data_IF_764019832470
#
_entry.id   IF_764019832470
#
_cell.length_a   1.000
_cell.length_b   1.000
_cell.length_c   1.000
_cell.angle_alpha   90.00
_cell.angle_beta   90.00
_cell.angle_gamma   90.00
#
_symmetry.space_group_name_H-M   'P 1'
#
loop_
_entity.id
_entity.type
_entity.pdbx_description
1 polymer ?
#
# COMPACT_ATOMS: atom_id res chain seq x y z
N UNK A 1 -27.97 1.92 -3.52
CA UNK A 1 -28.40 1.47 -2.53
C UNK A 1 -28.34 0.23 -1.72
N UNK A 2 -27.42 0.27 -0.42
CA UNK A 2 -27.02 -0.55 0.12
C UNK A 2 -28.01 -1.90 0.60
N UNK A 3 -27.82 -2.96 -0.23
CA UNK A 3 -29.00 -4.54 0.27
C UNK A 3 -28.31 -5.25 1.43
N UNK A 4 -29.25 -5.49 1.88
CA UNK A 4 -28.46 -6.52 3.26
C UNK A 4 -27.76 -8.09 2.76
N UNK A 5 -27.98 -8.39 1.05
CA UNK A 5 -27.44 -9.21 0.89
C UNK A 5 -25.78 -8.82 0.98
N UNK A 6 -25.46 -7.80 0.28
CA UNK A 6 -24.14 -7.39 -0.11
C UNK A 6 -23.53 -7.05 1.67
N UNK A 7 -24.30 -6.77 3.04
CA UNK A 7 -23.50 -6.77 4.08
C UNK A 7 -23.24 -7.78 4.36
N UNK A 8 -24.10 -9.13 3.80
CA UNK A 8 -23.54 -10.47 4.72
C UNK A 8 -22.83 -11.13 3.71
N UNK A 9 -22.41 -10.39 2.45
CA UNK A 9 -21.23 -11.14 1.44
C UNK A 9 -20.27 -10.52 2.11
N UNK A 10 -20.02 -8.84 2.26
CA UNK A 10 -18.82 -8.94 3.54
C UNK A 10 -18.78 -9.62 4.73
N UNK A 11 -20.00 -9.86 5.45
CA UNK A 11 -19.51 -11.20 6.83
C UNK A 11 -18.91 -12.36 6.62
N UNK A 12 -19.16 -12.71 5.43
CA UNK A 12 -19.05 -14.05 4.83
C UNK A 12 -17.53 -14.00 4.25
N UNK A 13 -17.13 -12.21 3.24
CA UNK A 13 -15.44 -12.43 3.18
C UNK A 13 -14.89 -12.20 4.62
N UNK A 14 -14.89 -12.03 5.23
CA UNK A 14 -14.56 -11.66 7.08
C UNK A 14 -13.98 -12.84 7.48
N UNK A 15 -15.29 -13.64 7.60
CA UNK A 15 -14.99 -14.76 8.64
C UNK A 15 -13.67 -16.04 7.04
N UNK A 16 -14.15 -15.61 6.33
CA UNK A 16 -12.78 -16.47 5.48
C UNK A 16 -11.09 -15.75 5.63
N UNK A 17 -11.74 -14.51 5.79
CA UNK A 17 -10.12 -13.77 6.41
C UNK A 17 -9.40 -13.85 7.12
N UNK A 18 -10.78 -14.23 8.71
CA UNK A 18 -10.35 -14.99 10.04
C UNK A 18 -9.57 -16.25 9.94
N UNK A 19 -10.29 -17.30 9.06
CA UNK A 19 -9.42 -18.30 8.34
C UNK A 19 -8.06 -18.59 8.38
N UNK A 20 -7.94 -17.57 6.88
CA UNK A 20 -6.60 -17.62 6.15
C UNK A 20 -5.48 -16.80 7.02
N UNK A 21 -5.42 -15.69 8.37
CA UNK A 21 -5.31 -15.34 8.97
C UNK A 21 -4.55 -15.72 10.14
N UNK A 22 -5.21 -17.15 10.59
CA UNK A 22 -5.14 -17.91 11.69
C UNK A 22 -4.97 -16.63 13.37
N UNK A 23 -6.01 -15.79 13.37
CA UNK A 23 -5.63 -14.80 14.45
C UNK A 23 -5.15 -15.73 15.39
N UNK A 24 -5.92 -16.48 16.30
CA UNK A 24 -6.01 -17.38 17.24
C UNK A 24 -4.64 -17.69 17.92
N UNK A 25 -4.09 -18.22 17.10
CA UNK A 25 -2.66 -18.68 16.69
C UNK A 25 -1.45 -17.15 16.91
N UNK A 26 -1.95 -16.27 16.38
CA UNK A 26 -0.94 -15.16 16.44
C UNK A 26 -1.55 -14.29 17.18
N UNK A 27 -2.81 -14.60 17.95
CA UNK A 27 -2.70 -13.77 19.69
C UNK A 27 -1.81 -14.51 20.50
N UNK A 28 -2.00 -15.33 20.52
CA UNK A 28 -0.93 -16.04 21.85
C UNK A 28 0.82 -16.21 21.01
N UNK A 29 0.51 -16.04 19.78
CA UNK A 29 2.28 -15.55 19.49
C UNK A 29 2.19 -14.18 20.12
N UNK A 30 1.81 -13.06 20.11
CA UNK A 30 1.82 -12.14 20.31
C UNK A 30 2.11 -12.05 21.88
N UNK A 31 1.44 -12.20 22.91
CA UNK A 31 1.07 -12.83 24.27
C UNK A 31 2.48 -13.30 24.50
N UNK A 32 2.75 -14.44 23.83
CA UNK A 32 4.23 -15.08 24.65
C UNK A 32 5.49 -13.76 24.22
N UNK A 33 5.56 -13.25 23.14
CA UNK A 33 6.66 -12.62 22.86
C UNK A 33 6.84 -11.33 23.51
N UNK A 34 5.51 -10.71 23.77
CA UNK A 34 5.14 -9.75 24.95
C UNK A 34 6.12 -10.00 26.07
N UNK A 35 5.79 -10.82 26.59
CA UNK A 35 6.32 -11.55 27.90
C UNK A 35 7.81 -11.50 28.09
N UNK A 36 8.49 -12.46 26.83
CA UNK A 36 9.65 -12.20 26.87
C UNK A 36 10.21 -10.81 26.52
N UNK A 37 10.08 -9.68 25.60
CA UNK A 37 10.04 -8.10 25.83
C UNK A 37 9.91 -7.30 27.35
N UNK A 38 9.12 -8.13 28.04
CA UNK A 38 8.98 -7.11 29.58
C UNK A 38 10.45 -7.86 30.24
N UNK A 39 10.86 -9.04 29.90
CA UNK A 39 12.12 -9.14 30.18
C UNK A 39 13.38 -8.54 30.71
N UNK A 40 13.80 -8.24 31.92
CA UNK A 40 15.31 -7.38 32.01
C UNK A 40 16.46 -7.28 31.17
N UNK A 41 16.38 -8.94 30.89
CA UNK A 41 17.82 -8.95 29.68
C UNK A 41 17.48 -8.72 28.20
N UNK A 42 16.26 -9.05 27.76
CA UNK A 42 15.95 -8.26 26.49
C UNK A 42 16.49 -7.33 25.54
N UNK A 43 16.97 -6.29 26.45
CA UNK A 43 17.71 -4.89 25.94
C UNK A 43 18.85 -5.03 25.88
N UNK A 44 19.58 -6.19 26.68
CA UNK A 44 21.01 -6.35 26.49
C UNK A 44 21.72 -6.94 25.24
N UNK A 45 20.86 -6.87 23.96
CA UNK A 45 21.16 -7.12 22.36
C UNK A 45 20.69 -6.48 21.77
N UNK A 46 20.57 -5.31 21.05
CA UNK A 46 20.12 -4.10 20.47
C UNK A 46 19.80 -4.76 19.37
N UNK A 47 20.23 -5.16 18.36
CA UNK A 47 20.11 -5.92 17.29
C UNK A 47 18.94 -7.21 17.38
N UNK A 48 19.07 -7.99 18.55
CA UNK A 48 18.08 -9.42 18.88
C UNK A 48 16.48 -8.70 19.06
N UNK A 49 17.02 -7.75 19.62
CA UNK A 49 15.35 -6.77 20.01
C UNK A 49 14.66 -6.48 19.49
N UNK A 50 15.68 -5.53 18.13
CA UNK A 50 15.10 -4.94 16.77
C UNK A 50 14.39 -5.94 16.15
N UNK A 51 14.90 -7.02 15.84
CA UNK A 51 14.47 -8.05 14.79
C UNK A 51 13.15 -8.60 15.64
N UNK A 52 13.02 -8.92 16.73
CA UNK A 52 11.78 -9.39 17.57
C UNK A 52 10.86 -8.22 17.43
N UNK A 53 11.20 -7.25 17.34
CA UNK A 53 10.06 -6.33 17.89
C UNK A 53 9.73 -5.90 16.38
N UNK A 54 10.39 -5.82 15.58
CA UNK A 54 9.96 -6.20 14.18
C UNK A 54 9.06 -7.18 13.41
N UNK A 55 9.70 -8.33 14.03
CA UNK A 55 8.60 -9.48 14.14
C UNK A 55 7.39 -9.47 14.38
N UNK A 56 7.33 -9.03 15.92
CA UNK A 56 6.03 -8.57 16.44
C UNK A 56 5.15 -7.85 15.89
N UNK A 57 5.67 -6.60 15.61
CA UNK A 57 4.87 -5.70 15.16
C UNK A 57 4.03 -6.21 13.19
N UNK A 58 4.81 -7.10 12.93
CA UNK A 58 4.28 -7.65 11.84
C UNK A 58 2.64 -8.80 11.97
N UNK A 59 3.01 -9.36 13.10
CA UNK A 59 2.06 -9.96 13.70
C UNK A 59 0.81 -9.17 14.57
N UNK A 60 1.10 -8.24 15.37
CA UNK A 60 -0.27 -7.52 15.59
C UNK A 60 -0.71 -6.49 14.24
N UNK A 61 0.01 -6.01 13.39
CA UNK A 61 -0.56 -5.69 12.26
C UNK A 61 -1.83 -6.42 11.77
N UNK A 62 -1.42 -7.45 11.68
CA UNK A 62 -3.05 -8.52 11.32
C UNK A 62 -3.66 -8.62 11.58
N UNK A 63 -3.47 -9.09 13.52
CA UNK A 63 -4.95 -8.97 14.32
C UNK A 63 -5.47 -7.52 14.53
N UNK A 64 -4.62 -6.33 14.52
CA UNK A 64 -5.30 -4.77 14.69
C UNK A 64 -5.88 -4.92 13.21
N UNK A 65 -5.45 -4.98 12.35
CA UNK A 65 -6.06 -5.04 11.09
C UNK A 65 -7.72 -5.56 10.92
N UNK A 66 -7.45 -6.91 11.03
CA UNK A 66 -8.83 -7.94 11.23
C UNK A 66 -9.54 -7.07 12.36
N UNK A 67 -8.92 -7.16 13.85
CA UNK A 67 -10.41 -6.15 14.61
C UNK A 67 -10.54 -4.85 14.01
N UNK A 68 -10.36 -4.16 13.53
CA UNK A 68 -10.41 -2.91 12.87
C UNK A 68 -11.48 -3.10 11.87
N UNK A 69 -11.36 -4.59 10.85
CA UNK A 69 -12.39 -4.81 9.87
C UNK A 69 -13.47 -5.29 10.19
N UNK A 70 -13.11 -6.04 11.19
CA UNK A 70 -14.26 -6.42 12.22
C UNK A 70 -15.48 -5.33 13.15
N UNK A 71 -14.77 -4.33 13.49
CA UNK A 71 -15.94 -2.88 13.81
C UNK A 71 -16.36 -2.30 12.78
N UNK A 72 -15.87 -2.32 11.87
CA UNK A 72 -16.32 -1.44 10.61
C UNK A 72 -17.33 -2.17 10.42
N UNK A 73 -17.80 -3.81 10.21
CA UNK A 73 -18.28 -4.39 9.59
C UNK A 73 -19.39 -4.19 10.75
N UNK A 74 -19.12 -4.37 11.82
CA UNK A 74 -20.34 -3.86 12.89
C UNK A 74 -21.27 -2.80 12.93
N UNK A 75 -19.96 -1.66 13.00
CA UNK A 75 -20.76 -0.48 12.00
C UNK A 75 -21.82 -0.15 10.92
N UNK A 76 -21.36 -0.73 9.97
CA UNK A 76 -22.13 -1.31 8.57
C UNK A 76 -23.28 -2.10 8.75
N UNK A 77 -23.53 -3.36 10.01
CA UNK A 77 -24.70 -3.85 10.48
C UNK A 77 -25.50 -3.04 10.82
N UNK A 78 -25.44 -2.00 11.93
CA UNK A 78 -26.26 -1.39 13.09
C UNK A 78 -26.55 0.00 11.56
N UNK A 79 -25.75 0.41 10.90
CA UNK A 79 -25.72 1.27 10.11
C UNK A 79 -27.11 0.87 8.99
N UNK A 80 -27.31 -0.54 8.30
CA UNK A 80 -28.28 -0.78 7.72
C UNK A 80 -29.66 -1.34 8.25
N UNK A 81 -29.65 -1.46 9.83
CA UNK A 81 -30.92 -1.40 10.96
C UNK A 81 -31.91 -0.12 11.51
N UNK A 82 -30.79 0.90 11.48
CA UNK A 82 -31.23 2.53 11.64
C UNK A 82 -31.59 3.08 10.07
N UNK A 83 -31.05 2.78 9.14
CA UNK A 83 -31.66 3.00 7.64
C UNK A 83 -32.89 2.03 7.82
N UNK A 84 -33.49 1.19 8.02
CA UNK A 84 -34.72 0.24 8.04
C UNK A 84 -35.42 1.02 8.54
N UNK A 85 -35.35 1.38 10.48
CA UNK A 85 -35.95 2.13 10.84
C UNK A 85 -36.42 3.35 10.95
N UNK A 86 -35.72 3.93 9.21
CA UNK A 86 -35.49 5.81 8.48
C UNK A 86 -34.90 6.73 9.64
N UNK A 87 -33.80 6.30 10.51
CA UNK A 87 -33.19 7.31 11.31
C UNK A 87 -32.01 7.36 10.61
N UNK A 88 -31.46 6.66 9.67
CA UNK A 88 -30.48 6.78 8.82
C UNK A 88 -30.83 7.58 7.83
N UNK A 89 -29.46 8.16 7.19
CA UNK A 89 -29.68 8.97 5.64
C UNK A 89 -28.96 7.46 4.35
N UNK A 90 -29.13 7.23 3.54
CA UNK A 90 -28.56 6.20 2.72
C UNK A 90 -27.40 6.70 1.96
N UNK A 91 -27.22 8.15 2.41
CA UNK A 91 -25.81 8.47 2.47
C UNK A 91 -24.37 7.81 3.26
N UNK A 92 -25.26 7.97 4.58
CA UNK A 92 -24.32 7.59 5.37
C UNK A 92 -23.66 6.20 5.68
N UNK A 93 -25.51 5.38 5.51
CA UNK A 93 -25.06 3.83 4.76
C UNK A 93 -24.34 3.53 3.66
N UNK A 94 -24.12 4.36 2.85
CA UNK A 94 -23.37 3.61 1.98
C UNK A 94 -21.97 4.01 2.21
N UNK A 95 -21.58 5.08 3.21
CA UNK A 95 -20.33 5.49 3.50
C UNK A 95 -19.65 4.41 4.22
N UNK A 96 -20.44 4.29 5.37
CA UNK A 96 -20.20 2.91 6.25
C UNK A 96 -19.96 1.40 5.49
N UNK A 97 -20.56 1.23 4.26
CA UNK A 97 -20.55 0.00 4.20
C UNK A 97 -19.17 0.17 2.83
N UNK A 98 -19.15 1.54 2.35
CA UNK A 98 -17.84 1.34 1.25
C UNK A 98 -16.31 1.60 2.14
N UNK A 99 -16.39 2.21 3.04
CA UNK A 99 -15.42 2.24 4.37
C UNK A 99 -15.07 0.78 4.89
N UNK A 100 -15.99 0.15 5.31
CA UNK A 100 -15.50 -1.74 5.69
C UNK A 100 -15.34 -2.11 4.33
N UNK A 101 -15.61 -2.13 3.34
CA UNK A 101 -15.51 -3.07 2.13
C UNK A 101 -14.21 -2.36 1.72
N UNK A 102 -13.60 -1.20 1.62
CA UNK A 102 -12.20 -1.36 0.80
C UNK A 102 -11.22 -1.32 1.94
N UNK A 103 -11.75 -1.65 3.60
CA UNK A 103 -10.83 -1.93 4.05
C UNK A 103 -10.29 -3.35 4.61
N UNK A 104 -11.66 -4.06 3.52
CA UNK A 104 -11.78 -5.67 3.97
C UNK A 104 -10.74 -6.00 2.46
N UNK A 105 -10.71 -5.40 1.33
CA UNK A 105 -9.83 -5.32 0.14
C UNK A 105 -8.65 -5.43 0.21
N UNK A 106 -8.33 -4.02 0.78
CA UNK A 106 -6.98 -4.01 1.25
C UNK A 106 -6.26 -5.04 2.18
N UNK A 107 -7.15 -5.56 3.25
CA UNK A 107 -6.36 -6.72 4.28
C UNK A 107 -6.31 -7.58 3.35
N UNK A 108 -7.29 -7.84 1.98
CA UNK A 108 -7.39 -9.44 1.14
C UNK A 108 -6.28 -9.27 0.42
N UNK A 109 -5.93 -8.27 0.05
CA UNK A 109 -4.66 -7.63 -1.40
C UNK A 109 -3.34 -8.34 -0.60
N UNK A 110 -3.19 -7.65 0.65
CA UNK A 110 -2.35 -7.81 1.42
C UNK A 110 -2.08 -9.60 2.45
N UNK A 111 -3.21 -9.76 2.38
CA UNK A 111 -2.72 -11.36 2.04
C UNK A 111 -2.29 -12.13 1.28
N UNK A 112 -2.54 -11.99 -0.01
CA UNK A 112 -2.23 -12.38 -1.46
C UNK A 112 -0.57 -11.83 -1.52
N UNK A 113 -0.35 -11.21 -0.96
CA UNK A 113 1.48 -10.29 -1.04
C UNK A 113 2.17 -11.60 -0.35
N UNK A 114 2.49 -12.96 -0.55
CA UNK A 114 3.08 -14.20 -0.10
C UNK A 114 4.75 -13.56 0.50
N UNK A 115 5.06 -12.83 -1.16
CA UNK A 115 6.60 -13.34 -0.71
C UNK A 115 7.29 -12.22 0.51
N UNK A 116 8.75 -12.44 1.07
CA UNK A 116 9.29 -12.06 1.91
C UNK A 116 9.23 -10.61 1.40
N UNK A 117 9.91 -10.26 0.19
CA UNK A 117 10.33 -9.10 -0.23
C UNK A 117 9.07 -8.28 -0.34
N UNK A 118 7.72 -8.77 -0.77
CA UNK A 118 6.51 -7.92 -0.56
C UNK A 118 6.05 -6.73 0.73
N UNK A 119 6.20 -7.09 1.98
CA UNK A 119 6.15 -6.64 2.68
C UNK A 119 7.46 -5.57 3.41
N UNK A 120 8.73 -5.21 2.38
CA UNK A 120 9.55 -4.05 2.76
C UNK A 120 8.69 -3.20 2.10
N UNK A 121 9.38 -1.53 2.48
CA UNK A 121 9.61 -0.45 1.69
C UNK A 121 10.15 -0.49 0.46
N UNK A 122 9.89 0.64 -1.00
CA UNK A 122 10.12 0.10 -1.98
C UNK A 122 11.61 1.46 -2.39
N UNK A 123 12.11 1.74 -3.51
CA UNK A 123 12.95 2.19 -4.25
C UNK A 123 12.66 2.48 -5.89
N UNK A 124 11.87 3.50 -5.93
CA UNK A 124 11.56 3.30 -7.58
C UNK A 124 12.18 4.67 -7.85
N UNK A 125 12.21 3.80 -9.42
CA UNK A 125 13.44 4.78 -10.05
C UNK A 125 12.31 4.85 -10.84
N UNK A 126 12.54 5.94 -11.89
CA UNK A 126 11.98 6.68 -13.06
C UNK A 126 13.13 7.12 -14.05
N UNK A 127 13.14 6.90 -15.29
CA UNK A 127 13.99 6.83 -16.64
C UNK A 127 13.08 7.43 -17.74
N UNK A 128 13.62 8.50 -18.29
CA UNK A 128 12.83 8.91 -19.58
C UNK A 128 13.58 8.33 -20.41
N UNK A 129 12.52 7.70 -21.62
CA UNK A 129 13.01 6.79 -23.03
C UNK A 129 12.62 7.42 -23.69
N UNK A 130 12.52 6.58 -24.64
CA UNK A 130 11.91 7.18 -26.35
C UNK A 130 10.90 8.61 -25.85
N UNK A 131 11.34 9.91 -26.80
CA UNK A 131 10.40 10.47 -26.80
C UNK A 131 11.00 12.16 -26.46
N UNK A 132 12.15 12.49 -26.35
CA UNK A 132 12.75 13.77 -26.00
C UNK A 132 12.24 14.50 -24.87
N UNK A 133 12.25 15.69 -25.10
CA UNK A 133 11.15 16.53 -24.23
C UNK A 133 10.15 15.95 -23.17
N UNK A 134 9.33 15.14 -23.99
CA UNK A 134 8.19 14.73 -23.81
C UNK A 134 7.94 13.54 -22.87
N UNK A 135 8.84 12.99 -23.02
CA UNK A 135 9.29 11.59 -22.38
C UNK A 135 9.55 12.28 -20.76
N UNK A 136 10.11 13.31 -21.16
CA UNK A 136 10.98 14.15 -19.75
C UNK A 136 10.04 14.55 -18.69
N UNK A 137 8.94 15.07 -19.50
CA UNK A 137 7.85 15.73 -19.17
C UNK A 137 6.66 14.66 -18.66
N UNK A 138 6.88 13.03 -19.43
CA UNK A 138 6.00 12.09 -18.73
C UNK A 138 6.34 11.90 -17.23
N UNK A 139 7.63 10.94 -17.54
CA UNK A 139 8.57 11.38 -16.54
C UNK A 139 8.22 12.03 -14.84
N UNK A 140 7.82 13.75 -15.24
CA UNK A 140 7.65 14.28 -14.35
C UNK A 140 6.31 13.93 -13.77
N UNK A 141 5.18 13.21 -14.82
CA UNK A 141 4.02 13.10 -14.57
C UNK A 141 3.91 11.73 -13.60
N UNK A 142 4.73 10.44 -14.29
CA UNK A 142 4.79 9.53 -13.38
C UNK A 142 5.20 9.65 -11.96
N UNK A 143 6.27 10.61 -12.05
CA UNK A 143 7.06 10.99 -10.21
C UNK A 143 5.70 11.22 -9.46
N UNK A 144 4.79 12.14 -9.78
CA UNK A 144 4.03 12.78 -9.03
C UNK A 144 2.97 12.07 -8.59
N UNK A 145 2.29 11.15 -9.83
CA UNK A 145 1.16 10.50 -9.48
C UNK A 145 2.30 9.45 -8.58
N UNK A 146 2.99 8.81 -8.19
CA UNK A 146 3.45 7.86 -7.50
C UNK A 146 3.76 8.43 -5.95
N UNK A 147 4.27 9.97 -5.93
CA UNK A 147 4.10 10.58 -4.57
C UNK A 147 2.77 10.60 -3.91
N UNK A 148 2.15 11.07 -5.18
CA UNK A 148 0.01 11.27 -4.51
C UNK A 148 -0.51 9.69 -4.00
N UNK A 149 0.15 8.98 -4.85
CA UNK A 149 -0.22 7.33 -4.64
C UNK A 149 0.35 7.28 -3.12
N UNK A 150 1.64 8.01 -2.80
CA UNK A 150 2.35 7.41 -1.47
C UNK A 150 1.56 8.07 -0.26
N UNK A 151 1.43 9.26 -0.52
CA UNK A 151 0.77 9.94 0.23
C UNK A 151 -0.53 9.38 0.52
N UNK A 152 -1.47 9.21 -0.43
CA UNK A 152 -2.73 8.47 -0.06
C UNK A 152 -2.90 7.55 1.13
N UNK A 153 -1.60 6.67 0.73
CA UNK A 153 -1.49 5.25 1.41
C UNK A 153 -0.84 5.73 2.96
N UNK A 154 -0.39 7.05 3.31
CA UNK A 154 0.24 7.14 4.49
C UNK A 154 1.82 6.65 4.06
N UNK A 155 2.26 6.29 3.37
CA UNK A 155 3.91 6.21 3.02
C UNK A 155 4.55 7.68 3.21
N UNK A 156 6.21 7.74 3.70
CA UNK A 156 6.79 8.52 3.68
C UNK A 156 7.46 8.44 2.37
N UNK A 157 8.06 9.61 1.58
CA UNK A 157 8.74 9.19 0.24
C UNK A 157 9.97 10.58 0.92
N UNK A 158 11.14 10.02 0.30
CA UNK A 158 12.22 10.79 0.18
C UNK A 158 13.12 10.85 -1.51
N UNK A 159 13.14 11.48 -1.50
CA UNK A 159 14.03 11.42 -3.13
C UNK A 159 15.69 11.62 -2.90
N UNK A 160 15.79 10.55 -3.46
CA UNK A 160 17.66 9.91 -3.40
C UNK A 160 18.52 10.91 -4.51
N UNK A 161 17.62 10.84 -5.82
CA UNK A 161 18.73 11.63 -6.78
C UNK A 161 17.32 11.79 -8.06
N UNK A 162 18.06 12.97 -8.54
CA UNK A 162 17.11 13.98 -9.58
C UNK A 162 17.84 14.48 -10.12
N UNK A 163 17.67 13.98 -11.34
CA UNK A 163 18.16 14.84 -12.78
C UNK A 163 16.90 15.41 -13.40
N UNK A 164 17.15 16.47 -13.96
CA UNK A 164 15.33 17.18 -14.58
C UNK A 164 16.51 17.02 -16.35
N UNK A 165 15.22 17.40 -16.68
CA UNK A 165 15.07 17.37 -18.30
C UNK A 165 16.13 18.48 -18.91
N UNK A 166 16.49 18.88 -19.87
CA UNK A 166 17.50 19.37 -20.60
C UNK A 166 16.49 20.95 -21.05
N UNK A 167 14.72 20.47 -21.30
CA UNK A 167 14.03 21.57 -21.78
C UNK A 167 12.98 21.68 -20.85
N UNK A 168 12.51 20.64 -19.87
CA UNK A 168 11.20 20.14 -19.50
C UNK A 168 10.94 19.15 -18.84
N UNK A 169 10.68 19.00 -17.64
CA UNK A 169 10.22 17.66 -17.11
C UNK A 169 11.41 17.20 -16.11
N UNK A 170 11.72 15.65 -16.08
CA UNK A 170 13.07 14.84 -15.48
C UNK A 170 13.41 14.00 -16.06
N UNK A 171 13.98 13.74 -16.44
CA UNK A 171 15.18 13.18 -17.11
C UNK A 171 15.31 11.23 -16.07
N UNK A 172 15.97 11.30 -15.02
CA UNK A 172 15.57 10.29 -13.86
C UNK A 172 15.27 10.98 -12.97
N UNK A 173 14.73 9.76 -12.10
CA UNK A 173 14.67 10.11 -11.05
C UNK A 173 14.57 8.77 -10.06
N UNK A 174 15.20 8.97 -8.89
CA UNK A 174 14.94 7.55 -7.51
C UNK A 174 14.80 8.06 -6.65
N UNK A 175 13.47 7.48 -6.15
CA UNK A 175 12.27 7.48 -4.68
C UNK A 175 12.07 6.56 -4.38
N UNK A 176 13.32 6.94 -2.73
CA UNK A 176 12.49 6.12 -1.50
C UNK A 176 11.28 6.56 -1.24
N UNK A 177 10.40 5.24 -0.95
CA UNK A 177 9.33 5.10 -0.24
C UNK A 177 9.02 4.38 0.89
N UNK A 178 9.00 4.63 2.03
CA UNK A 178 8.79 3.71 2.97
C UNK A 178 7.37 3.79 3.79
N UNK A 179 7.36 2.53 3.75
CA UNK A 179 5.40 1.80 4.34
C UNK A 179 5.97 0.70 4.10
N UNK A 180 4.51 -0.15 5.23
CA UNK A 180 4.62 -1.57 4.96
C UNK A 180 3.93 -2.18 3.51
N UNK A 181 4.75 -2.91 3.16
CA UNK A 181 3.96 -3.37 1.71
C UNK A 181 4.41 -2.55 0.62
N UNK A 182 4.96 -1.29 0.38
CA UNK A 182 4.93 -0.56 -0.31
C UNK A 182 5.76 -1.19 -1.33
N UNK A 183 6.70 -1.97 -1.54
CA UNK A 183 7.38 -2.82 -2.26
C UNK A 183 6.13 -4.05 -2.84
N UNK A 184 5.82 -4.83 -2.71
CA UNK A 184 4.28 -5.84 -2.70
C UNK A 184 3.41 -4.92 -3.61
N UNK A 185 2.83 -3.63 -3.41
CA UNK A 185 1.89 -2.95 -3.80
C UNK A 185 2.57 -2.39 -5.12
N UNK A 186 4.06 -2.49 -5.38
CA UNK A 186 4.51 -1.55 -6.85
C UNK A 186 5.47 -2.19 -7.35
N UNK A 187 5.34 -3.34 -7.10
CA UNK A 187 6.28 -4.50 -7.95
C UNK A 187 5.82 -4.32 -9.29
N UNK A 188 4.21 -4.33 -9.33
CA UNK A 188 3.67 -4.25 -11.00
C UNK A 188 3.64 -3.29 -11.91
N UNK A 189 4.24 -2.16 -11.33
CA UNK A 189 4.64 -0.99 -12.12
C UNK A 189 6.02 -1.09 -13.17
N UNK A 190 6.88 -2.31 -12.67
CA UNK A 190 8.33 -3.12 -13.04
C UNK A 190 7.59 -2.71 -14.85
N UNK A 191 8.23 -1.80 -15.41
CA UNK A 191 7.92 -1.76 -17.01
C UNK A 191 8.26 -0.45 -17.36
N UNK A 192 7.78 -0.68 -18.97
CA UNK A 192 7.80 0.90 -20.13
C UNK A 192 6.16 0.87 -19.90
N UNK A 193 6.13 2.22 -19.44
CA UNK A 193 4.87 3.14 -19.37
C UNK A 193 4.77 4.19 -20.63
N UNK A 194 4.19 4.25 -21.35
CA UNK A 194 3.73 5.06 -22.52
C UNK A 194 2.02 5.62 -22.11
N UNK A 195 2.85 7.19 -22.89
CA UNK A 195 1.63 8.26 -23.14
C UNK A 195 1.39 8.43 -24.48
N UNK A 196 0.25 8.74 -24.90
CA UNK A 196 -0.21 9.08 -26.49
C UNK A 196 -0.88 10.50 -25.99
N UNK A 197 -0.21 11.77 -26.38
CA UNK A 197 -1.48 12.84 -26.23
C UNK A 197 -0.66 14.00 -27.49
N UNK A 198 -1.66 14.68 -27.44
CA UNK A 198 -1.16 16.12 -28.07
C UNK A 198 -0.13 16.63 -27.72
N UNK A 199 1.13 16.79 -28.38
CA UNK A 199 2.22 17.56 -27.91
C UNK A 199 1.55 18.93 -27.14
N UNK A 200 2.29 19.26 -25.56
CA UNK A 200 2.22 20.93 -25.57
C UNK A 200 3.51 21.40 -26.39
N UNK A 201 4.11 20.77 -26.44
CA UNK A 201 5.26 21.57 -26.93
C UNK A 201 5.78 21.11 -28.78
N UNK A 202 4.60 21.02 -29.17
CA UNK A 202 4.96 21.08 -30.97
C UNK A 202 3.71 22.15 -30.99
N UNK A 203 3.78 22.99 -31.81
CA UNK A 203 3.69 24.34 -32.54
C UNK A 203 2.31 23.91 -33.30
N UNK A 204 2.40 22.40 -34.10
CA UNK A 204 1.58 22.25 -34.88
C UNK A 204 0.87 20.83 -34.41
N UNK A 205 0.72 21.22 -32.66
CA UNK A 205 -0.24 19.91 -32.54
C UNK A 205 -0.71 18.80 -32.65
N UNK A 206 0.43 18.19 -33.33
CA UNK A 206 0.78 16.75 -33.35
C UNK A 206 0.68 15.50 -32.20
N UNK A 207 0.18 14.47 -32.39
CA UNK A 207 -0.22 13.50 -31.15
C UNK A 207 1.12 12.88 -31.66
N UNK A 208 1.95 12.93 -30.13
CA UNK A 208 3.03 12.25 -29.67
C UNK A 208 2.88 10.94 -29.06
N UNK A 209 4.20 9.67 -29.21
CA UNK A 209 3.91 9.02 -28.34
C UNK A 209 5.60 8.55 -27.61
N UNK A 210 5.62 8.81 -26.33
CA UNK A 210 6.68 9.25 -25.01
C UNK A 210 6.46 7.44 -24.33
N UNK A 211 7.91 7.40 -24.32
CA UNK A 211 7.61 6.27 -22.99
C UNK A 211 8.96 6.57 -21.67
N UNK A 212 8.59 5.80 -20.63
CA UNK A 212 9.10 6.15 -19.64
C UNK A 212 9.80 4.93 -19.34
N UNK A 213 10.56 4.44 -18.64
CA UNK A 213 11.07 3.16 -18.12
C UNK A 213 10.69 3.10 -16.28
N UNK A 214 9.68 2.34 -15.63
CA UNK A 214 9.46 2.54 -14.28
C UNK A 214 10.32 1.01 -13.92
N UNK A 215 11.18 1.39 -13.02
CA UNK A 215 11.80 0.01 -11.60
C UNK A 215 11.87 0.32 -10.11
N UNK A 216 10.87 -0.76 -10.08
CA UNK A 216 10.93 -0.60 -8.05
C UNK A 216 11.88 -2.04 -7.93
N UNK A 217 12.51 -1.44 -6.62
CA UNK A 217 13.43 -2.79 -6.19
C UNK A 217 12.37 -2.50 -4.43
N UNK A 218 12.95 -3.77 -3.40
CA UNK A 218 12.77 -3.74 -2.64
C UNK A 218 13.87 -2.69 -1.54
N UNK A 219 13.50 -2.35 -0.47
CA UNK A 219 14.28 -1.64 0.61
C UNK A 219 14.95 -2.83 1.19
N UNK A 220 16.38 -3.05 1.02
CA UNK A 220 16.43 -4.29 1.67
C UNK A 220 17.11 -3.69 2.90
N UNK A 221 17.28 -3.99 3.95
CA UNK A 221 18.32 -3.96 5.56
C UNK A 221 19.03 -4.61 5.47
N UNK A 222 19.79 -4.30 6.24
CA UNK A 222 21.36 -4.41 6.34
C UNK A 222 21.19 -6.05 6.67
N UNK A 223 20.15 -6.41 7.01
CA UNK A 223 19.84 -7.50 8.00
C UNK A 223 19.28 -9.15 7.05
N UNK A 224 19.70 -8.62 5.65
CA UNK A 224 19.05 -10.00 4.75
C UNK A 224 20.53 -10.48 4.19
N UNK A 225 20.74 -11.45 4.61
CA UNK A 225 22.13 -11.99 3.63
C UNK A 225 21.79 -12.22 2.61
N UNK A 226 22.65 -11.71 1.37
CA UNK A 226 22.22 -11.84 0.07
C UNK A 226 23.45 -13.04 -0.11
N UNK A 227 22.55 -14.11 -0.51
CA UNK A 227 23.61 -15.54 -0.87
C UNK A 227 23.75 -15.38 -2.26
#
# INVERSE_FOLDING_TARGET
MVTSEQIKALGERLIRLQSYLNLEQKRIHIINEEEKTASPNFWDNPKKAEITMKALRGVKFWVEGYEKASSLFGEAELSLEFFKEGELKESDLTKAFKTCENWIEELEFKNMLSGEEDKLSAVLQITAGAGGTESCDWAGMLMRMYIMYAEKQGYTTKELVLQQGDVAGIKTVTIEIEGDFAFGFLKGENGVHRLVRISPFDSNAKRHTSFVSVYVFPLVDDTIDIK
#
